data_IF_391460214639
#
_entry.id   IF_391460214639
#
_cell.length_a   1.000
_cell.length_b   1.000
_cell.length_c   1.000
_cell.angle_alpha   90.00
_cell.angle_beta   90.00
_cell.angle_gamma   90.00
#
_symmetry.space_group_name_H-M   'P 1'
#
loop_
_entity.id
_entity.type
_entity.pdbx_description
1 polymer ?
#
# COMPACT_ATOMS: atom_id res chain seq x y z
N UNK A 1 49.36 -3.73 -43.13
CA UNK A 1 50.74 -2.89 -42.95
C UNK A 1 49.87 -1.89 -41.86
N UNK A 2 50.24 -2.51 -40.23
CA UNK A 2 51.44 -2.56 -39.92
C UNK A 2 51.40 -1.18 -38.75
N UNK A 3 51.97 -1.95 -37.77
CA UNK A 3 52.16 -0.50 -36.51
C UNK A 3 50.65 0.19 -36.11
N UNK A 4 50.27 -0.61 -35.03
CA UNK A 4 50.49 -0.87 -33.78
C UNK A 4 51.47 0.19 -33.19
N UNK A 5 51.16 1.04 -31.86
CA UNK A 5 51.78 1.54 -31.08
C UNK A 5 50.91 1.19 -29.55
N UNK A 6 51.12 0.66 -28.54
CA UNK A 6 50.69 0.34 -27.59
C UNK A 6 50.84 1.59 -26.25
N UNK A 7 50.35 2.10 -25.41
CA UNK A 7 50.82 2.77 -24.26
C UNK A 7 49.47 2.45 -22.93
N UNK A 8 49.69 1.48 -22.11
CA UNK A 8 49.15 1.61 -20.54
C UNK A 8 49.58 2.12 -19.55
N UNK A 9 48.91 3.23 -19.61
CA UNK A 9 48.89 4.63 -18.22
C UNK A 9 48.89 3.70 -17.17
N UNK A 10 49.27 3.06 -15.91
CA UNK A 10 48.30 3.25 -14.88
C UNK A 10 48.55 4.27 -13.84
N UNK A 11 47.23 5.06 -13.76
CA UNK A 11 47.39 5.84 -12.49
C UNK A 11 46.54 5.94 -11.49
N UNK A 12 47.48 5.33 -10.19
CA UNK A 12 46.11 5.59 -9.19
C UNK A 12 46.00 6.48 -8.86
N UNK A 13 45.09 6.59 -8.14
CA UNK A 13 44.48 8.05 -7.51
C UNK A 13 44.73 7.70 -6.26
N UNK A 14 45.27 8.46 -5.37
CA UNK A 14 45.34 8.13 -3.49
C UNK A 14 44.43 8.98 -2.93
N UNK A 15 43.42 8.69 -2.33
CA UNK A 15 42.29 9.07 -1.55
C UNK A 15 42.67 9.86 -0.32
N UNK A 16 43.60 10.98 -0.43
CA UNK A 16 43.89 11.78 0.97
C UNK A 16 42.44 11.97 1.67
N UNK A 17 41.94 11.55 2.82
CA UNK A 17 41.46 11.96 3.85
C UNK A 17 41.34 13.08 4.50
N UNK A 18 41.29 14.12 4.13
CA UNK A 18 41.44 15.64 5.23
C UNK A 18 40.21 15.55 6.18
N UNK A 19 40.41 15.53 7.59
CA UNK A 19 39.97 15.49 8.84
C UNK A 19 39.97 16.88 9.35
N UNK A 20 39.10 17.86 8.69
CA UNK A 20 38.69 18.83 9.51
C UNK A 20 38.05 18.68 11.25
N UNK A 21 38.95 18.71 11.78
CA UNK A 21 38.36 19.22 13.55
C UNK A 21 37.73 20.93 13.67
N UNK A 22 36.47 20.87 14.34
CA UNK A 22 36.50 21.86 14.54
C UNK A 22 36.40 22.44 15.80
N UNK A 23 36.28 22.55 16.73
CA UNK A 23 36.28 22.86 18.30
C UNK A 23 35.77 24.09 18.67
N UNK A 24 35.38 24.02 19.89
CA UNK A 24 34.81 25.37 20.90
C UNK A 24 33.80 26.18 20.54
N UNK A 25 32.68 26.74 21.04
CA UNK A 25 32.35 26.50 22.32
C UNK A 25 30.72 26.58 22.34
N UNK A 26 29.87 26.25 23.34
CA UNK A 26 28.40 26.98 23.81
C UNK A 26 28.72 28.31 24.67
N UNK A 27 28.01 28.74 24.53
CA UNK A 27 27.81 29.77 25.72
C UNK A 27 26.27 29.50 26.72
N UNK A 28 26.80 29.48 27.85
CA UNK A 28 25.71 29.47 28.87
C UNK A 28 25.11 30.55 28.83
N UNK A 29 24.06 30.95 29.40
CA UNK A 29 22.89 31.64 29.86
C UNK A 29 21.85 31.29 30.85
N UNK A 30 21.71 31.89 32.10
CA UNK A 30 21.17 31.76 32.96
C UNK A 30 19.76 31.58 33.11
N UNK A 31 19.29 31.17 34.55
CA UNK A 31 17.73 30.65 35.06
C UNK A 31 17.03 31.77 35.06
N UNK A 32 15.45 31.49 34.81
CA UNK A 32 14.84 32.70 35.60
C UNK A 32 13.51 31.35 35.69
N UNK A 33 12.88 31.64 37.23
CA UNK A 33 11.96 30.86 37.89
C UNK A 33 10.62 32.02 38.05
N UNK A 34 9.46 31.32 37.36
CA UNK A 34 8.17 32.37 37.30
C UNK A 34 7.16 31.30 37.59
N UNK A 35 6.06 31.67 38.50
CA UNK A 35 5.14 30.94 38.49
C UNK A 35 3.77 31.17 38.23
N UNK A 36 3.02 29.80 38.40
CA UNK A 36 1.64 29.82 38.13
C UNK A 36 0.63 30.48 38.39
N UNK A 37 -0.34 30.94 37.44
CA UNK A 37 -1.94 30.61 38.13
C UNK A 37 -2.47 29.86 37.07
N UNK A 38 -3.90 29.30 37.76
CA UNK A 38 -4.68 28.75 36.85
C UNK A 38 -5.64 28.83 37.03
N UNK A 39 -6.23 27.95 35.76
CA UNK A 39 -8.14 28.54 35.65
C UNK A 39 -8.60 27.70 35.19
N UNK A 40 -9.82 27.15 34.59
CA UNK A 40 -10.84 26.18 34.07
C UNK A 40 -11.57 27.34 33.48
N UNK A 41 -12.54 26.66 32.19
CA UNK A 41 -13.46 25.14 32.08
C UNK A 41 -13.54 24.95 30.70
N UNK A 42 -14.64 23.48 30.61
CA UNK A 42 -15.27 23.15 29.54
C UNK A 42 -15.65 24.24 28.35
N UNK A 43 -15.56 23.77 27.35
CA UNK A 43 -15.55 22.40 26.71
C UNK A 43 -15.88 22.89 24.99
N UNK A 44 -16.00 22.18 23.92
CA UNK A 44 -16.60 20.76 23.64
C UNK A 44 -16.31 20.20 22.24
N UNK A 45 -15.95 19.15 22.04
CA UNK A 45 -16.54 18.36 20.71
C UNK A 45 -15.95 18.27 19.75
N UNK A 46 -15.04 17.91 18.64
CA UNK A 46 -15.18 17.12 17.61
C UNK A 46 -14.04 16.43 17.14
N UNK A 47 -14.35 15.15 16.89
CA UNK A 47 -13.25 14.61 16.32
C UNK A 47 -13.32 14.68 14.26
N UNK A 48 -11.86 14.64 13.65
CA UNK A 48 -11.34 13.04 14.00
C UNK A 48 -10.15 12.73 13.87
N UNK A 49 -9.46 11.74 14.44
CA UNK A 49 -8.43 11.11 15.13
C UNK A 49 -7.23 10.98 13.69
N UNK A 50 -6.55 11.82 14.14
CA UNK A 50 -5.26 11.30 13.76
C UNK A 50 -3.78 11.13 14.55
N UNK A 51 -3.54 9.60 14.68
CA UNK A 51 -2.82 9.07 15.77
C UNK A 51 -1.25 9.32 15.25
N UNK A 52 -1.21 10.52 15.62
CA UNK A 52 0.25 11.40 15.98
C UNK A 52 1.21 10.48 16.97
N UNK A 53 1.50 9.67 16.94
CA UNK A 53 2.48 8.83 18.48
C UNK A 53 3.33 9.75 18.75
N UNK A 54 3.03 10.80 19.34
CA UNK A 54 3.51 11.46 20.68
C UNK A 54 3.91 10.87 21.57
N UNK A 55 5.78 10.11 21.61
CA UNK A 55 6.38 9.21 22.79
C UNK A 55 6.15 10.03 23.63
N UNK A 56 5.31 9.46 24.95
CA UNK A 56 5.72 10.43 26.41
C UNK A 56 6.49 8.98 27.45
N UNK A 57 7.51 9.13 27.94
CA UNK A 57 8.12 7.96 28.71
C UNK A 57 7.77 7.18 28.95
N UNK A 58 6.89 7.26 29.45
CA UNK A 58 5.54 5.79 30.16
C UNK A 58 5.68 4.59 28.82
N UNK A 59 5.71 5.20 27.78
CA UNK A 59 5.62 3.75 27.00
C UNK A 59 6.18 2.92 26.91
N UNK A 60 7.73 2.03 27.76
CA UNK A 60 8.23 1.33 28.77
C UNK A 60 7.46 0.72 29.48
N UNK A 61 6.94 1.70 30.56
CA UNK A 61 5.90 1.00 31.28
C UNK A 61 4.35 0.70 30.60
N UNK A 62 4.06 0.83 29.90
CA UNK A 62 3.02 0.53 29.73
C UNK A 62 2.80 -0.92 29.33
N UNK A 63 3.82 -1.40 29.10
CA UNK A 63 4.51 -2.65 28.63
C UNK A 63 4.12 -3.68 30.14
N UNK A 64 4.11 -3.39 31.47
CA UNK A 64 3.56 -4.02 32.38
C UNK A 64 1.85 -4.26 32.36
N UNK A 65 1.55 -5.72 32.40
CA UNK A 65 0.12 -6.21 32.61
C UNK A 65 -1.14 -5.34 32.99
N UNK A 66 -1.65 -4.93 32.65
CA UNK A 66 -2.70 -4.64 33.27
C UNK A 66 -3.36 -5.70 33.77
N UNK A 67 -3.74 -6.48 34.91
CA UNK A 67 -3.98 -7.59 35.39
C UNK A 67 -6.10 -7.42 35.16
N UNK A 68 -6.81 -8.29 34.62
CA UNK A 68 -7.92 -8.02 34.09
C UNK A 68 -8.90 -8.50 35.67
N UNK A 69 -9.77 -7.51 35.71
CA UNK A 69 -10.76 -7.44 36.87
C UNK A 69 -12.17 -8.11 36.27
N UNK A 70 -11.92 -9.02 36.39
CA UNK A 70 -13.03 -10.35 36.15
C UNK A 70 -14.00 -10.08 37.27
N UNK A 71 -15.29 -9.21 37.24
CA UNK A 71 -16.05 -9.47 37.82
C UNK A 71 -17.27 -10.51 36.77
N UNK A 72 -17.51 -11.39 38.02
CA UNK A 72 -18.23 -12.72 37.46
C UNK A 72 -19.69 -12.26 37.21
N UNK A 73 -19.88 -12.78 35.93
CA UNK A 73 -21.53 -12.64 35.73
C UNK A 73 -22.05 -14.25 35.48
N UNK A 74 -23.11 -14.67 36.63
CA UNK A 74 -23.54 -15.92 36.73
C UNK A 74 -24.30 -16.46 35.51
N UNK A 75 -24.30 -17.22 34.72
CA UNK A 75 -25.18 -18.10 33.77
C UNK A 75 -25.50 -19.38 33.74
N UNK A 76 -26.22 -20.15 33.78
CA UNK A 76 -26.65 -21.36 33.84
C UNK A 76 -26.35 -22.57 32.41
N UNK A 77 -25.60 -23.27 32.39
CA UNK A 77 -25.58 -24.91 31.76
C UNK A 77 -25.53 -26.20 32.86
N UNK A 78 -26.53 -26.71 32.32
CA UNK A 78 -26.42 -27.97 33.41
C UNK A 78 -26.27 -29.03 32.69
N UNK A 79 -25.05 -29.59 33.04
CA UNK A 79 -24.46 -30.76 32.92
C UNK A 79 -25.52 -32.24 32.34
N UNK A 80 -25.45 -32.55 31.21
CA UNK A 80 -25.76 -34.37 30.94
C UNK A 80 -24.64 -35.08 30.89
N UNK A 81 -25.15 -36.46 31.66
CA UNK A 81 -23.82 -37.34 31.60
C UNK A 81 -23.69 -38.25 30.46
N UNK A 82 -22.72 -38.84 30.57
CA UNK A 82 -22.99 -40.55 30.53
C UNK A 82 -22.12 -40.96 31.16
N UNK A 83 -22.49 -42.30 31.33
CA UNK A 83 -22.03 -43.65 31.86
C UNK A 83 -20.31 -44.71 31.19
N UNK A 84 -19.46 -44.21 32.51
CA UNK A 84 -17.74 -45.30 31.66
C UNK A 84 -17.93 -46.30 30.92
N UNK A 85 -17.36 -46.71 29.91
CA UNK A 85 -16.99 -48.06 29.76
C UNK A 85 -15.52 -48.27 29.46
N UNK A 86 -14.76 -49.32 30.26
CA UNK A 86 -13.58 -49.84 29.75
C UNK A 86 -12.21 -49.13 29.38
N UNK A 87 -10.94 -50.09 29.46
CA UNK A 87 -9.96 -49.74 29.31
C UNK A 87 -9.31 -49.96 28.15
N UNK A 88 -8.29 -48.75 27.41
CA UNK A 88 -7.68 -48.37 26.51
C UNK A 88 -6.19 -47.65 26.95
N UNK A 89 -5.15 -48.24 26.93
CA UNK A 89 -4.02 -47.37 27.26
C UNK A 89 -3.03 -47.22 26.20
N UNK A 90 -2.99 -46.22 25.29
CA UNK A 90 -2.13 -45.63 24.37
C UNK A 90 -1.13 -44.89 25.09
N UNK A 91 0.09 -45.82 25.18
CA UNK A 91 1.21 -45.17 24.75
C UNK A 91 1.46 -44.03 23.36
N UNK A 92 1.46 -42.81 23.77
CA UNK A 92 1.42 -41.68 22.64
C UNK A 92 1.80 -40.47 23.19
N UNK A 93 2.38 -39.98 22.35
CA UNK A 93 3.22 -38.55 22.57
C UNK A 93 2.06 -37.40 22.29
N UNK A 94 1.02 -37.17 22.79
CA UNK A 94 -0.13 -36.38 22.77
C UNK A 94 0.90 -35.03 23.03
N UNK A 95 1.07 -33.89 21.86
CA UNK A 95 1.24 -32.79 21.67
C UNK A 95 0.26 -32.47 22.80
N UNK A 96 0.26 -31.90 24.30
CA UNK A 96 -0.86 -31.19 24.35
C UNK A 96 -0.64 -29.97 24.39
N UNK A 97 -1.71 -29.17 23.54
CA UNK A 97 -2.35 -28.13 23.47
C UNK A 97 -2.00 -27.15 25.30
N UNK A 98 -1.87 -26.34 25.50
CA UNK A 98 -1.63 -25.27 26.81
C UNK A 98 -3.05 -26.02 27.39
N UNK A 99 -2.93 -26.51 28.58
CA UNK A 99 -3.68 -26.72 29.36
C UNK A 99 -4.31 -25.28 30.32
N UNK A 100 -5.13 -24.98 29.92
CA UNK A 100 -6.04 -23.63 30.51
C UNK A 100 -6.67 -23.88 32.30
N UNK A 101 -6.04 -23.86 33.32
CA UNK A 101 -6.09 -23.75 34.58
C UNK A 101 -7.49 -23.92 34.87
N UNK A 102 -7.92 -22.45 34.06
CA UNK A 102 -9.47 -22.48 34.89
C UNK A 102 -10.45 -23.15 34.54
N UNK A 103 -10.38 -23.61 33.42
CA UNK A 103 -11.54 -24.92 32.92
C UNK A 103 -10.60 -26.09 33.56
N UNK A 104 -9.57 -26.92 33.66
CA UNK A 104 -8.51 -28.41 34.04
C UNK A 104 -8.91 -28.20 35.95
N UNK A 105 -8.77 -27.20 36.47
CA UNK A 105 -8.63 -27.34 37.83
C UNK A 105 -10.73 -27.68 38.42
N UNK A 106 -11.30 -26.51 38.34
CA UNK A 106 -13.03 -27.35 38.11
C UNK A 106 -12.84 -28.85 38.00
N UNK A 107 -12.82 -29.01 36.72
CA UNK A 107 -12.96 -30.62 36.19
C UNK A 107 -12.23 -31.73 36.86
N UNK A 108 -11.30 -31.47 37.71
CA UNK A 108 -10.61 -32.44 38.15
C UNK A 108 -11.08 -32.07 39.35
N UNK A 109 -11.56 -31.59 40.02
CA UNK A 109 -12.30 -31.18 41.34
C UNK A 109 -13.74 -31.98 41.34
N UNK A 110 -14.48 -31.65 40.28
CA UNK A 110 -15.72 -32.27 39.57
C UNK A 110 -15.41 -33.77 40.07
N UNK A 111 -14.25 -34.61 39.58
CA UNK A 111 -14.29 -35.65 39.15
C UNK A 111 -14.03 -36.60 40.20
N UNK A 112 -13.28 -36.12 41.09
CA UNK A 112 -12.45 -36.25 42.53
C UNK A 112 -13.83 -36.54 43.59
N UNK A 113 -14.94 -35.72 43.69
CA UNK A 113 -16.08 -35.33 44.42
C UNK A 113 -16.75 -36.73 43.91
N UNK A 114 -17.13 -36.68 42.30
CA UNK A 114 -18.20 -37.78 41.94
C UNK A 114 -17.80 -39.31 42.26
N UNK A 115 -16.23 -38.99 42.09
CA UNK A 115 -15.94 -40.34 42.42
C UNK A 115 -15.69 -41.10 43.95
N UNK A 116 -15.60 -40.05 44.82
CA UNK A 116 -15.91 -39.91 46.33
C UNK A 116 -17.46 -40.35 46.57
N UNK A 117 -17.97 -39.99 45.99
CA UNK A 117 -19.52 -39.89 46.31
C UNK A 117 -19.91 -41.08 45.84
N UNK A 118 -19.36 -41.76 44.50
CA UNK A 118 -19.81 -43.23 44.01
C UNK A 118 -19.18 -44.17 44.95
N UNK A 119 -18.08 -43.78 45.47
CA UNK A 119 -17.58 -44.62 46.56
C UNK A 119 -18.09 -44.82 47.76
N UNK A 120 -18.82 -43.65 48.33
CA UNK A 120 -19.65 -43.53 49.47
C UNK A 120 -21.33 -44.33 49.41
N UNK A 121 -21.73 -44.23 47.95
CA UNK A 121 -22.71 -44.77 47.78
C UNK A 121 -23.03 -46.34 48.05
N UNK A 122 -21.73 -47.13 47.54
CA UNK A 122 -21.08 -48.68 47.44
C UNK A 122 -21.21 -49.01 49.03
N UNK A 123 -21.02 -48.08 50.43
CA UNK A 123 -20.79 -48.45 51.48
C UNK A 123 -19.46 -48.80 51.74
N UNK A 124 -18.60 -47.81 50.72
CA UNK A 124 -17.00 -47.59 51.39
C UNK A 124 -16.69 -46.49 51.69
N UNK A 125 -17.48 -46.04 53.13
CA UNK A 125 -17.05 -44.18 53.60
C UNK A 125 -15.79 -44.10 54.32
N UNK A 126 -15.13 -45.08 54.58
CA UNK A 126 -13.92 -44.92 54.55
C UNK A 126 -12.96 -44.70 53.89
N UNK A 127 -13.11 -45.38 52.66
CA UNK A 127 -12.14 -45.06 51.34
C UNK A 127 -12.56 -43.52 50.23
N UNK A 128 -13.95 -43.47 50.61
CA UNK A 128 -14.35 -41.83 50.56
C UNK A 128 -13.88 -41.06 51.00
N UNK A 129 -14.15 -41.17 52.16
CA UNK A 129 -13.62 -40.25 53.32
C UNK A 129 -11.90 -40.04 53.46
N UNK A 130 -11.02 -41.24 53.22
CA UNK A 130 -9.77 -40.95 52.92
C UNK A 130 -9.65 -40.48 51.74
N UNK A 131 -10.12 -40.51 50.79
CA UNK A 131 -10.37 -39.82 49.12
C UNK A 131 -10.22 -38.47 49.29
N UNK A 132 -11.05 -38.02 50.22
CA UNK A 132 -11.56 -36.44 50.16
C UNK A 132 -10.76 -35.50 50.94
N UNK A 133 -10.20 -36.64 52.05
CA UNK A 133 -8.95 -36.36 52.86
C UNK A 133 -7.88 -36.12 52.23
N UNK A 134 -7.39 -36.56 51.21
CA UNK A 134 -6.33 -36.36 50.09
C UNK A 134 -6.20 -35.38 49.25
N UNK A 135 -7.46 -34.50 48.76
CA UNK A 135 -7.73 -33.87 48.14
C UNK A 135 -7.59 -32.25 49.07
N UNK A 136 -8.63 -32.53 50.44
CA UNK A 136 -8.22 -31.47 50.68
C UNK A 136 -6.82 -30.68 51.33
N UNK A 137 -5.90 -31.84 51.20
CA UNK A 137 -4.05 -31.38 51.57
C UNK A 137 -3.84 -30.67 50.09
N UNK A 138 -4.67 -30.51 49.20
CA UNK A 138 -4.15 -29.72 48.24
C UNK A 138 -4.39 -27.84 48.50
N UNK A 139 -5.32 -27.54 49.57
CA UNK A 139 -4.64 -26.08 49.76
C UNK A 139 -3.31 -25.56 50.35
N UNK A 140 -2.59 -26.51 51.21
CA UNK A 140 -1.10 -26.07 51.59
C UNK A 140 -0.41 -25.69 50.24
N UNK A 141 -0.88 -26.57 49.09
CA UNK A 141 -0.23 -26.75 48.16
C UNK A 141 -0.22 -24.95 47.15
N UNK A 142 -1.68 -24.90 47.52
CA UNK A 142 -2.45 -23.69 46.66
C UNK A 142 -1.16 -22.30 46.73
N UNK A 143 -0.77 -22.45 48.10
CA UNK A 143 0.36 -21.04 48.62
C UNK A 143 1.50 -21.19 48.54
N UNK A 144 2.10 -22.61 48.17
CA UNK A 144 3.19 -22.70 47.46
C UNK A 144 3.64 -22.65 46.00
N UNK A 145 2.38 -22.49 45.31
CA UNK A 145 2.19 -22.64 43.62
C UNK A 145 1.93 -21.19 43.48
N UNK A 146 1.37 -20.56 44.81
CA UNK A 146 1.56 -18.90 44.28
C UNK A 146 2.60 -18.25 44.32
N UNK A 147 3.49 -18.13 45.86
CA UNK A 147 4.39 -17.81 46.06
C UNK A 147 5.69 -18.44 44.68
N UNK A 148 5.73 -19.53 44.13
CA UNK A 148 6.55 -20.07 43.18
C UNK A 148 6.67 -19.14 41.91
N UNK A 149 4.88 -18.89 41.68
CA UNK A 149 4.51 -18.38 40.36
C UNK A 149 4.88 -16.48 40.40
N UNK A 150 4.85 -15.82 41.89
CA UNK A 150 5.58 -14.52 42.13
C UNK A 150 6.80 -14.42 41.52
N UNK A 151 7.51 -15.68 42.31
CA UNK A 151 9.04 -15.39 42.02
C UNK A 151 9.36 -15.15 40.85
N UNK A 152 8.99 -16.47 39.88
CA UNK A 152 8.95 -16.75 38.61
C UNK A 152 8.48 -14.93 37.68
N UNK A 153 7.38 -14.69 37.70
CA UNK A 153 7.19 -13.71 37.26
C UNK A 153 7.83 -12.20 37.70
N UNK A 154 8.24 -11.97 38.98
CA UNK A 154 9.20 -11.36 39.13
C UNK A 154 10.89 -11.57 38.42
N UNK A 155 11.13 -12.49 38.53
CA UNK A 155 12.41 -12.99 38.07
C UNK A 155 12.31 -12.50 36.42
N UNK A 156 11.29 -13.03 35.68
CA UNK A 156 10.88 -12.69 33.78
C UNK A 156 10.81 -11.20 33.91
N UNK A 157 10.57 -10.40 35.24
CA UNK A 157 10.53 -8.74 34.88
C UNK A 157 11.58 -8.02 35.59
N UNK A 158 12.51 -8.70 35.61
CA UNK A 158 13.88 -8.54 36.33
C UNK A 158 14.47 -8.56 34.61
N UNK A 159 14.45 -9.85 34.27
CA UNK A 159 15.16 -9.93 32.95
C UNK A 159 14.49 -9.57 31.86
N UNK A 160 13.66 -9.25 31.83
CA UNK A 160 12.96 -8.50 30.67
C UNK A 160 13.34 -6.62 30.91
N UNK A 161 13.23 -6.59 31.97
CA UNK A 161 13.84 -5.32 32.34
C UNK A 161 15.57 -4.82 32.39
N UNK A 162 16.14 -6.00 32.28
CA UNK A 162 17.79 -6.07 31.42
C UNK A 162 17.83 -5.82 30.50
N UNK A 163 17.00 -6.92 29.50
CA UNK A 163 17.14 -6.69 28.56
C UNK A 163 16.77 -5.78 27.31
N UNK A 164 15.32 -5.02 27.95
CA UNK A 164 15.12 -3.91 27.29
C UNK A 164 16.15 -2.57 27.21
N UNK A 165 16.95 -2.66 28.36
CA UNK A 165 17.59 -1.72 28.38
C UNK A 165 19.01 -1.76 27.47
N UNK A 166 19.44 -3.51 27.35
CA UNK A 166 20.35 -3.29 26.15
C UNK A 166 20.15 -3.24 24.85
N UNK A 167 19.03 -2.62 24.54
CA UNK A 167 18.11 -2.43 23.02
C UNK A 167 17.78 -1.08 22.99
N UNK A 168 18.03 -0.26 24.24
CA UNK A 168 17.63 1.18 24.43
C UNK A 168 18.13 1.58 22.87
N UNK A 169 19.47 1.60 23.14
CA UNK A 169 19.91 2.51 21.60
C UNK A 169 19.20 2.08 20.30
N UNK A 170 18.91 0.89 20.16
CA UNK A 170 18.62 0.31 18.30
C UNK A 170 17.12 1.02 18.67
N UNK A 171 16.39 0.73 19.62
CA UNK A 171 14.81 1.37 19.58
C UNK A 171 14.98 2.88 19.70
N UNK A 172 15.92 3.24 20.29
CA UNK A 172 15.92 5.17 19.70
C UNK A 172 16.24 5.29 18.27
N UNK A 173 17.52 4.75 18.19
CA UNK A 173 18.21 4.91 16.84
C UNK A 173 16.71 4.55 14.91
N UNK A 174 16.38 3.40 15.52
CA UNK A 174 15.13 3.51 14.50
C UNK A 174 14.17 4.28 14.95
N UNK A 175 13.66 4.59 15.67
CA UNK A 175 12.60 5.68 16.42
C UNK A 175 12.94 7.17 15.52
N UNK A 176 14.48 7.67 15.23
CA UNK A 176 14.77 8.70 15.12
C UNK A 176 15.12 8.60 13.72
N UNK A 177 15.47 7.52 13.20
CA UNK A 177 15.40 7.30 11.29
C UNK A 177 14.03 6.86 10.81
N UNK A 178 12.76 6.35 11.39
CA UNK A 178 11.71 6.49 10.93
C UNK A 178 11.06 8.54 11.27
N UNK A 179 11.62 9.01 12.30
CA UNK A 179 11.04 10.31 12.49
C UNK A 179 11.64 10.99 11.35
N UNK A 180 13.10 11.09 11.05
CA UNK A 180 13.58 11.48 9.98
C UNK A 180 13.34 10.82 8.14
N UNK A 181 12.72 9.95 8.41
CA UNK A 181 11.76 9.28 7.21
C UNK A 181 13.21 9.05 6.02
N UNK A 182 14.07 8.02 6.76
CA UNK A 182 15.01 7.74 6.21
C UNK A 182 14.83 6.56 5.71
N UNK A 183 15.48 6.05 4.32
CA UNK A 183 15.59 5.19 3.66
C UNK A 183 15.13 3.80 4.38
N UNK A 184 13.49 3.23 3.99
CA UNK A 184 13.10 1.60 4.21
C UNK A 184 14.61 0.72 4.84
N UNK A 185 15.39 1.02 3.57
CA UNK A 185 16.59 -0.33 3.85
C UNK A 185 17.46 -0.17 4.84
N UNK A 186 17.87 0.90 5.54
CA UNK A 186 18.21 1.53 6.71
C UNK A 186 17.41 0.85 8.31
N UNK A 187 16.35 1.66 7.89
CA UNK A 187 15.62 1.09 8.72
C UNK A 187 15.26 -0.69 9.29
N UNK A 188 14.62 -1.12 7.99
CA UNK A 188 15.11 -2.74 7.66
C UNK A 188 16.31 -3.09 8.50
N UNK A 189 17.09 -2.70 8.01
CA UNK A 189 18.88 -3.66 8.36
C UNK A 189 18.88 -3.23 10.49
N UNK A 190 18.57 -2.07 10.56
CA UNK A 190 18.37 -1.84 11.89
C UNK A 190 17.59 -2.94 12.50
N UNK A 191 16.77 -2.76 12.27
CA UNK A 191 15.41 -3.40 13.10
C UNK A 191 15.78 -4.88 12.88
N UNK A 192 16.34 -5.96 11.63
CA UNK A 192 16.19 -6.90 11.51
C UNK A 192 17.60 -7.10 12.45
N UNK A 193 18.52 -6.25 13.10
CA UNK A 193 19.52 -6.42 13.91
C UNK A 193 18.96 -6.51 15.27
N UNK A 194 18.04 -5.49 15.49
CA UNK A 194 17.31 -5.89 16.82
C UNK A 194 16.40 -6.83 17.19
N UNK A 195 15.64 -7.43 15.92
CA UNK A 195 15.33 -8.64 15.87
C UNK A 195 16.13 -9.93 16.00
N UNK A 196 17.07 -10.11 15.72
CA UNK A 196 18.78 -10.68 15.69
C UNK A 196 19.33 -11.11 17.11
N UNK A 197 19.08 -10.02 17.93
CA UNK A 197 19.30 -10.47 18.98
C UNK A 197 18.23 -10.79 20.18
N UNK A 198 17.14 -11.25 19.59
CA UNK A 198 15.99 -12.38 20.44
C UNK A 198 15.76 -11.17 21.60
N UNK A 199 15.02 -9.85 21.42
CA UNK A 199 14.53 -8.99 22.52
C UNK A 199 13.02 -9.58 22.94
N UNK A 200 12.35 -10.46 22.60
CA UNK A 200 11.20 -10.90 22.57
C UNK A 200 10.26 -10.21 22.29
N UNK A 201 9.06 -10.84 22.25
CA UNK A 201 7.58 -10.92 21.00
C UNK A 201 7.23 -9.11 21.02
N UNK A 202 7.23 -8.45 22.23
CA UNK A 202 7.13 -7.46 22.35
C UNK A 202 7.82 -6.29 21.35
N UNK A 203 9.05 -6.68 21.62
CA UNK A 203 9.75 -5.99 21.14
C UNK A 203 10.51 -6.23 19.58
N UNK A 204 10.10 -7.70 18.99
CA UNK A 204 9.99 -8.23 17.71
C UNK A 204 8.92 -7.63 16.93
N UNK A 205 7.55 -7.57 17.34
CA UNK A 205 6.46 -7.18 16.69
C UNK A 205 6.82 -5.41 16.15
N UNK A 206 6.98 -4.69 17.85
CA UNK A 206 7.53 -2.98 17.42
C UNK A 206 8.41 -3.08 16.80
N UNK A 207 9.21 -3.93 15.98
CA UNK A 207 10.67 -3.52 14.91
C UNK A 207 9.89 -3.98 13.98
N UNK A 208 9.12 -4.64 13.65
CA UNK A 208 8.18 -5.35 12.49
C UNK A 208 7.45 -3.95 12.21
N UNK A 209 6.99 -3.66 12.68
CA UNK A 209 5.50 -2.38 12.76
C UNK A 209 6.54 -1.11 11.86
N UNK A 210 7.59 -0.78 12.74
CA UNK A 210 8.42 0.21 12.10
C UNK A 210 9.20 0.41 10.87
N UNK A 211 9.74 -1.04 10.42
CA UNK A 211 9.72 -1.58 8.93
C UNK A 211 8.46 -1.31 8.10
N UNK A 212 6.87 -0.99 8.59
CA UNK A 212 5.76 -1.33 7.94
C UNK A 212 5.63 -0.07 7.63
N UNK A 213 6.46 1.34 8.59
CA UNK A 213 5.88 2.80 8.63
C UNK A 213 7.20 2.98 7.58
N UNK A 214 8.61 2.83 7.96
CA UNK A 214 9.53 2.98 6.57
C UNK A 214 9.63 2.70 5.33
N UNK A 215 8.36 1.42 5.02
CA UNK A 215 8.13 1.23 3.93
C UNK A 215 6.83 2.00 3.01
N UNK A 216 5.78 2.70 3.92
CA UNK A 216 4.88 3.17 3.60
C UNK A 216 5.54 4.52 3.42
N UNK A 217 6.02 4.94 3.82
CA UNK A 217 6.94 6.36 3.57
C UNK A 217 7.90 6.33 2.26
N UNK A 218 8.66 5.22 2.20
CA UNK A 218 9.27 5.51 1.25
C UNK A 218 8.83 4.74 -0.12
N UNK A 219 7.66 3.98 -0.11
CA UNK A 219 6.92 3.79 -1.24
C UNK A 219 6.01 5.37 -1.65
N UNK A 220 5.78 5.89 -0.52
CA UNK A 220 5.09 6.97 -1.18
C UNK A 220 5.82 8.18 -1.78
N UNK A 221 6.98 8.14 -1.05
CA UNK A 221 8.46 8.77 -2.03
C UNK A 221 8.33 9.00 -3.18
N UNK A 222 8.79 7.32 -3.72
CA UNK A 222 9.07 6.72 -4.32
C UNK A 222 8.01 6.89 -5.82
N UNK A 223 7.09 6.82 -5.91
CA UNK A 223 5.21 6.87 -6.43
C UNK A 223 5.43 8.25 -6.94
N UNK A 224 5.91 9.55 -6.46
CA UNK A 224 5.85 11.27 -6.20
C UNK A 224 7.06 10.62 -7.27
N UNK A 225 8.30 10.65 -6.96
CA UNK A 225 9.76 10.21 -8.20
C UNK A 225 8.80 9.92 -9.39
N UNK A 226 8.06 8.50 -9.53
CA UNK A 226 8.32 7.82 -10.27
C UNK A 226 7.07 8.33 -11.17
N UNK A 227 5.88 9.34 -10.54
CA UNK A 227 4.83 10.25 -11.70
C UNK A 227 5.65 11.24 -12.04
N UNK A 228 6.08 11.91 -11.46
CA UNK A 228 7.07 13.11 -12.19
C UNK A 228 7.48 12.47 -13.25
N UNK A 229 8.48 11.52 -13.25
CA UNK A 229 8.75 10.49 -14.66
C UNK A 229 7.98 10.40 -15.70
N UNK A 230 6.87 9.83 -15.25
CA UNK A 230 5.88 10.06 -15.98
C UNK A 230 5.34 10.82 -16.93
N UNK A 231 4.91 12.15 -15.95
CA UNK A 231 5.02 13.61 -16.52
C UNK A 231 5.64 13.80 -17.84
N UNK A 232 7.07 13.52 -17.50
CA UNK A 232 8.04 13.90 -18.47
C UNK A 232 7.80 13.51 -19.44
N UNK A 233 7.64 11.50 -19.76
CA UNK A 233 7.39 11.34 -20.94
C UNK A 233 5.92 11.58 -21.47
N UNK A 234 5.00 11.42 -20.64
CA UNK A 234 3.79 11.10 -21.11
C UNK A 234 3.14 12.52 -21.56
N UNK A 235 3.25 13.76 -20.63
CA UNK A 235 3.19 15.52 -20.79
C UNK A 235 4.07 16.02 -21.98
N UNK A 236 5.58 15.74 -21.92
CA UNK A 236 6.51 16.41 -22.19
C UNK A 236 7.35 16.65 -23.44
N UNK A 237 6.95 14.58 -23.84
CA UNK A 237 7.97 13.86 -24.80
C UNK A 237 9.69 14.15 -24.06
N UNK A 238 9.96 14.24 -23.45
CA UNK A 238 11.24 14.05 -22.83
C UNK A 238 11.83 12.60 -22.50
N UNK A 239 11.32 11.91 -23.23
CA UNK A 239 11.42 10.46 -23.21
C UNK A 239 13.18 9.49 -22.98
N UNK A 240 14.68 10.55 -23.06
CA UNK A 240 15.42 10.25 -23.01
C UNK A 240 15.36 10.36 -20.96
N UNK A 241 15.04 11.39 -20.92
CA UNK A 241 15.31 12.01 -19.28
C UNK A 241 14.60 11.26 -18.58
N UNK A 242 13.21 10.26 -19.28
CA UNK A 242 12.55 9.74 -18.61
C UNK A 242 12.95 8.68 -18.60
N UNK A 243 13.43 7.95 -19.25
CA UNK A 243 14.02 6.80 -18.69
C UNK A 243 15.52 6.79 -18.02
N UNK A 244 16.03 7.41 -18.29
CA UNK A 244 17.42 7.87 -17.97
C UNK A 244 17.06 8.08 -16.06
N UNK A 245 16.10 8.56 -15.55
CA UNK A 245 15.55 8.97 -14.53
C UNK A 245 14.87 7.76 -13.95
N UNK A 246 13.91 7.11 -14.80
CA UNK A 246 13.56 5.40 -14.48
C UNK A 246 14.18 4.68 -13.99
N UNK A 247 15.67 4.38 -14.99
CA UNK A 247 16.43 3.40 -14.96
C UNK A 247 17.33 3.99 -13.31
N UNK A 248 17.18 4.90 -13.14
CA UNK A 248 18.00 5.94 -11.57
C UNK A 248 17.37 5.36 -10.61
N UNK A 249 15.97 5.59 -10.55
CA UNK A 249 14.55 4.95 -9.68
C UNK A 249 14.65 3.80 -9.37
N UNK A 250 14.80 2.79 -10.61
CA UNK A 250 14.58 1.57 -9.86
C UNK A 250 15.84 0.70 -9.30
N UNK A 251 17.45 1.48 -9.98
CA UNK A 251 18.56 1.01 -8.99
C UNK A 251 18.24 1.60 -7.47
N UNK A 252 17.81 2.76 -7.18
CA UNK A 252 17.76 2.94 -6.24
C UNK A 252 16.56 2.82 -5.08
N UNK A 253 15.44 2.18 -5.64
CA UNK A 253 13.84 1.79 -5.10
C UNK A 253 13.55 -0.31 -5.72
N UNK A 254 14.61 -0.30 -6.15
CA UNK A 254 14.90 -1.87 -6.49
C UNK A 254 13.86 -2.72 -5.69
N UNK A 255 13.51 -2.58 -4.23
CA UNK A 255 12.56 -3.88 -3.23
C UNK A 255 11.41 -3.01 -3.37
N UNK A 256 11.29 -2.76 -3.86
CA UNK A 256 9.80 -1.36 -4.49
C UNK A 256 9.38 -1.64 -5.93
N UNK A 257 9.77 -2.65 -6.70
CA UNK A 257 9.64 -2.64 -8.47
C UNK A 257 8.35 -3.45 -8.73
N UNK A 258 7.75 -3.82 -7.47
CA UNK A 258 6.41 -4.97 -7.78
C UNK A 258 5.69 -3.70 -7.79
N UNK A 259 5.64 -3.32 -6.62
CA UNK A 259 4.58 -2.02 -6.32
C UNK A 259 4.33 -0.60 -6.99
N UNK A 260 5.71 -0.30 -7.76
CA UNK A 260 6.06 0.64 -8.44
C UNK A 260 5.44 0.22 -10.28
N UNK A 261 6.21 -0.17 -10.56
CA UNK A 261 5.49 -1.30 -12.05
C UNK A 261 6.72 -0.59 -12.87
N UNK A 262 7.93 0.07 -12.28
CA UNK A 262 9.16 0.76 -12.85
C UNK A 262 9.59 -0.07 -14.23
N UNK A 263 9.77 -1.17 -14.29
CA UNK A 263 10.37 -1.72 -15.60
C UNK A 263 9.04 -1.32 -16.47
N UNK A 264 8.40 -1.76 -16.33
CA UNK A 264 6.56 -1.17 -17.31
C UNK A 264 6.83 0.35 -17.63
N UNK A 265 7.02 1.02 -16.60
CA UNK A 265 7.45 2.55 -16.98
C UNK A 265 7.96 3.25 -17.77
N UNK A 266 9.65 1.81 -17.47
CA UNK A 266 10.56 2.09 -18.57
C UNK A 266 9.94 1.59 -19.84
N UNK A 267 9.54 0.61 -20.28
CA UNK A 267 9.32 -0.05 -21.36
C UNK A 267 7.92 0.91 -21.76
N UNK A 268 7.05 1.21 -21.13
CA UNK A 268 6.18 2.31 -21.89
C UNK A 268 6.52 3.59 -22.57
N UNK A 269 7.77 3.94 -21.69
CA UNK A 269 8.55 5.56 -22.01
C UNK A 269 9.02 4.79 -23.51
N UNK A 270 9.93 4.04 -23.74
CA UNK A 270 10.30 3.28 -24.88
C UNK A 270 9.38 3.33 -26.07
N UNK A 271 8.19 2.54 -25.98
CA UNK A 271 7.52 2.80 -26.93
C UNK A 271 7.05 3.99 -27.63
N UNK A 272 6.50 5.00 -26.51
CA UNK A 272 6.07 6.50 -26.44
C UNK A 272 7.52 6.95 -27.37
N UNK A 273 8.99 6.66 -27.06
CA UNK A 273 9.91 7.44 -28.14
C UNK A 273 9.96 6.67 -29.15
N UNK A 274 9.58 5.11 -29.81
CA UNK A 274 9.66 4.76 -31.14
C UNK A 274 8.81 5.40 -31.97
N UNK A 275 7.61 5.63 -31.12
CA UNK A 275 6.29 6.42 -31.68
C UNK A 275 6.62 7.86 -32.07
N UNK A 276 7.99 8.58 -31.58
CA UNK A 276 8.01 9.93 -32.04
C UNK A 276 8.98 10.16 -33.08
N UNK A 277 8.28 10.99 -33.87
CA UNK A 277 8.87 11.33 -34.85
C UNK A 277 10.36 12.66 -34.87
N UNK A 278 11.33 12.17 -34.66
CA UNK A 278 12.67 12.77 -34.58
C UNK A 278 12.53 14.16 -35.13
N UNK A 279 12.39 14.40 -36.62
CA UNK A 279 12.29 15.59 -37.56
C UNK A 279 11.46 16.40 -36.60
N UNK A 280 9.84 16.15 -36.35
CA UNK A 280 9.07 17.03 -35.37
C UNK A 280 9.32 17.61 -34.15
N UNK A 281 9.94 16.42 -33.49
CA UNK A 281 10.91 17.22 -32.22
C UNK A 281 11.82 18.43 -32.64
N UNK A 282 12.66 18.20 -33.63
CA UNK A 282 13.35 18.92 -34.11
C UNK A 282 12.67 20.03 -34.62
N UNK A 283 11.66 19.93 -35.30
CA UNK A 283 10.56 21.22 -35.31
C UNK A 283 10.20 22.20 -34.16
N UNK A 284 10.15 22.05 -32.91
CA UNK A 284 9.59 22.31 -31.91
C UNK A 284 10.56 23.34 -30.97
N UNK A 285 11.81 22.96 -32.01
CA UNK A 285 13.32 23.89 -31.32
C UNK A 285 12.73 25.44 -31.63
N UNK A 286 12.43 25.94 -32.74
CA UNK A 286 12.19 27.15 -33.49
C UNK A 286 10.77 27.78 -33.50
N UNK A 287 9.70 26.95 -33.17
CA UNK A 287 8.66 27.25 -33.19
C UNK A 287 7.81 26.74 -32.08
N UNK A 288 6.79 27.87 -31.95
CA UNK A 288 6.25 27.92 -30.34
C UNK A 288 4.97 26.62 -30.37
N UNK A 289 5.25 25.38 -29.17
CA UNK A 289 4.16 24.43 -29.19
C UNK A 289 2.43 25.36 -28.59
N UNK A 290 2.70 26.09 -27.98
CA UNK A 290 1.26 26.73 -27.60
C UNK A 290 0.66 27.66 -28.60
N UNK A 291 1.26 28.34 -29.22
CA UNK A 291 0.94 28.97 -30.47
C UNK A 291 -0.32 27.63 -31.64
N UNK A 292 0.49 27.00 -31.63
CA UNK A 292 0.36 25.75 -32.68
C UNK A 292 -0.89 24.72 -31.98
N UNK A 293 -0.82 24.88 -30.51
CA UNK A 293 -2.03 24.00 -29.72
C UNK A 293 -3.14 25.37 -29.64
N UNK A 294 -3.26 26.29 -29.39
CA UNK A 294 -4.34 27.29 -29.83
C UNK A 294 -4.57 27.17 -31.43
N UNK A 295 -3.87 27.14 -32.33
CA UNK A 295 -4.57 27.50 -33.77
C UNK A 295 -4.95 25.83 -33.78
N UNK A 296 -4.28 24.61 -33.25
CA UNK A 296 -5.20 23.22 -33.39
C UNK A 296 -6.80 23.25 -33.12
N UNK A 297 -6.81 23.94 -31.85
CA UNK A 297 -8.47 24.09 -31.23
C UNK A 297 -9.39 25.38 -32.31
N UNK A 298 -8.40 25.76 -32.91
CA UNK A 298 -9.30 26.54 -34.07
C UNK A 298 -9.45 26.46 -35.02
N UNK A 299 -8.93 24.74 -35.41
CA UNK A 299 -8.85 24.29 -36.77
C UNK A 299 -10.01 23.27 -36.13
N UNK A 300 -10.26 22.99 -35.20
CA UNK A 300 -11.31 22.33 -34.80
C UNK A 300 -12.81 22.61 -34.85
N UNK A 301 -12.69 24.14 -34.23
CA UNK A 301 -13.96 24.59 -34.11
C UNK A 301 -14.34 25.30 -35.87
N UNK A 302 -13.45 25.43 -36.87
CA UNK A 302 -13.18 25.99 -38.14
C UNK A 302 -13.74 24.23 -38.90
N UNK A 303 -14.05 23.00 -38.51
CA UNK A 303 -14.40 21.79 -38.57
C UNK A 303 -13.16 21.18 -39.63
N UNK A 304 -11.84 21.61 -39.49
CA UNK A 304 -10.82 21.59 -40.11
C UNK A 304 -10.13 20.16 -39.94
N UNK A 305 -10.90 18.91 -39.52
CA UNK A 305 -10.70 18.13 -38.91
C UNK A 305 -9.13 17.55 -38.79
N UNK A 306 -8.73 17.75 -40.48
CA UNK A 306 -7.50 16.65 -40.93
C UNK A 306 -6.64 17.34 -40.47
N UNK A 307 -6.68 18.84 -40.78
CA UNK A 307 -5.35 19.40 -40.27
C UNK A 307 -5.10 19.71 -39.26
N UNK A 308 -6.22 20.16 -38.33
CA UNK A 308 -5.94 20.28 -36.93
C UNK A 308 -5.40 18.46 -35.97
N UNK A 309 -5.73 17.26 -37.11
CA UNK A 309 -5.47 16.41 -36.34
C UNK A 309 -3.78 16.15 -36.82
N UNK A 310 -3.17 16.38 -37.74
CA UNK A 310 -1.89 16.54 -38.33
C UNK A 310 -1.22 17.18 -37.52
N UNK A 311 -1.69 18.57 -37.35
CA UNK A 311 -1.07 19.26 -35.90
C UNK A 311 -0.84 19.07 -34.73
N UNK A 312 -1.91 18.47 -33.98
CA UNK A 312 -2.18 17.31 -32.71
C UNK A 312 -0.78 16.39 -32.65
N UNK A 313 -0.85 15.44 -34.04
CA UNK A 313 0.01 14.41 -33.95
C UNK A 313 1.83 14.99 -34.15
N UNK A 314 1.76 16.18 -34.80
CA UNK A 314 3.41 16.54 -34.82
C UNK A 314 3.42 17.19 -33.46
N UNK A 315 2.49 17.83 -32.43
CA UNK A 315 2.55 18.48 -31.35
C UNK A 315 2.47 17.20 -30.53
N UNK A 316 2.56 15.52 -30.53
CA UNK A 316 2.48 14.78 -29.73
C UNK A 316 4.37 14.36 -29.46
N UNK A 317 5.10 15.43 -30.65
CA UNK A 317 6.71 15.19 -29.94
C UNK A 317 7.12 16.57 -29.11
N UNK A 318 6.26 17.46 -29.08
CA UNK A 318 6.49 18.70 -28.71
C UNK A 318 6.30 18.61 -26.70
N UNK A 319 6.77 19.55 -25.85
CA UNK A 319 6.80 20.20 -24.45
C UNK A 319 5.43 19.54 -24.42
N UNK A 320 4.26 19.96 -25.16
CA UNK A 320 2.33 19.95 -24.94
C UNK A 320 2.05 18.25 -25.12
N UNK A 321 2.69 17.12 -25.61
CA UNK A 321 2.37 15.89 -25.77
C UNK A 321 0.91 15.40 -24.56
N UNK A 322 0.73 15.98 -23.48
CA UNK A 322 -0.22 15.54 -23.01
C UNK A 322 -1.32 16.01 -23.39
N UNK A 323 -1.75 17.84 -23.39
CA UNK A 323 -2.24 18.43 -24.31
C UNK A 323 -3.15 18.14 -25.57
N UNK A 324 -2.33 17.86 -26.34
CA UNK A 324 -2.53 17.18 -27.70
C UNK A 324 -2.91 16.19 -28.04
N UNK A 325 -2.43 15.06 -26.74
CA UNK A 325 -3.16 13.82 -26.42
C UNK A 325 -4.41 13.44 -26.00
N UNK A 326 -5.12 14.76 -25.35
CA UNK A 326 -6.17 15.27 -24.79
C UNK A 326 -7.44 15.85 -26.05
N UNK A 327 -6.51 16.96 -26.77
CA UNK A 327 -7.30 17.16 -27.62
C UNK A 327 -7.71 16.16 -28.94
N UNK A 328 -6.95 15.40 -29.44
CA UNK A 328 -6.74 14.73 -30.12
C UNK A 328 -8.13 14.03 -29.90
N UNK A 329 -9.20 13.33 -28.88
CA UNK A 329 -10.21 13.12 -28.32
C UNK A 329 -10.97 14.02 -28.55
N UNK A 330 -11.12 15.13 -28.21
CA UNK A 330 -11.94 16.42 -28.61
C UNK A 330 -11.93 16.61 -30.05
N UNK A 331 -11.16 16.40 -30.84
CA UNK A 331 -11.38 16.38 -32.10
C UNK A 331 -12.22 15.44 -32.84
N UNK A 332 -11.44 13.86 -32.24
CA UNK A 332 -12.52 12.87 -32.62
C UNK A 332 -14.28 13.04 -32.45
N UNK A 333 -14.42 13.59 -30.98
CA UNK A 333 -15.51 13.63 -30.93
C UNK A 333 -16.40 14.88 -31.80
N UNK A 334 -15.81 15.94 -31.51
CA UNK A 334 -16.24 16.88 -32.47
C UNK A 334 -16.38 16.02 -34.33
N UNK A 335 -15.68 15.28 -34.33
CA UNK A 335 -15.39 15.02 -36.20
C UNK A 335 -16.59 14.02 -35.87
N UNK A 336 -16.69 12.93 -34.84
CA UNK A 336 -17.77 11.89 -35.12
C UNK A 336 -19.16 12.61 -34.40
N UNK A 337 -19.87 13.71 -33.99
CA UNK A 337 -20.48 14.38 -33.44
C UNK A 337 -21.27 15.04 -34.92
N UNK A 338 -20.42 15.98 -35.63
CA UNK A 338 -20.43 16.17 -36.97
C UNK A 338 -20.65 14.74 -38.29
N UNK A 339 -20.12 13.96 -38.25
CA UNK A 339 -20.54 13.05 -38.75
C UNK A 339 -21.63 12.28 -38.81
N UNK A 340 -22.56 12.32 -37.73
CA UNK A 340 -23.42 11.88 -36.77
C UNK A 340 -24.75 12.60 -37.43
N UNK A 341 -24.93 13.99 -37.70
CA UNK A 341 -25.28 15.13 -37.82
C UNK A 341 -25.32 15.24 -39.38
N UNK A 342 -24.59 14.45 -40.23
CA UNK A 342 -24.64 14.50 -41.52
C UNK A 342 -25.45 13.53 -42.27
N UNK A 343 -25.05 12.24 -41.19
CA UNK A 343 -26.48 11.01 -41.48
C UNK A 343 -27.40 11.51 -41.31
N UNK A 344 -27.75 11.76 -40.17
CA UNK A 344 -29.09 11.92 -40.02
C UNK A 344 -30.02 13.58 -41.10
N UNK A 345 -28.95 14.24 -41.39
CA UNK A 345 -29.57 15.68 -42.50
C UNK A 345 -29.61 14.36 -43.75
N UNK A 346 -28.65 13.24 -44.14
CA UNK A 346 -28.90 12.24 -45.11
C UNK A 346 -29.88 11.07 -45.51
N UNK A 347 -30.37 10.88 -44.01
CA UNK A 347 -31.73 10.01 -44.10
C UNK A 347 -32.70 10.87 -43.89
N UNK A 348 -32.91 12.28 -43.59
CA UNK A 348 -33.68 12.88 -43.60
C UNK A 348 -34.29 13.25 -45.38
N UNK A 349 -32.89 13.62 -45.66
CA UNK A 349 -33.29 13.60 -47.81
C UNK A 349 -33.43 12.38 -47.97
N UNK A 350 -32.92 11.35 -48.04
CA UNK A 350 -33.93 10.17 -48.31
C UNK A 350 -35.73 9.68 -48.48
N UNK A 351 -35.83 9.87 -46.72
CA UNK A 351 -37.16 9.75 -46.59
C UNK A 351 -37.94 11.13 -47.46
N UNK A 352 -37.29 11.98 -47.97
CA UNK A 352 -38.43 13.08 -48.92
C UNK A 352 -38.07 12.80 -50.31
N UNK A 353 -37.81 11.71 -51.06
CA UNK A 353 -37.20 11.38 -52.43
C UNK A 353 -38.34 10.46 -52.90
N UNK A 354 -39.23 10.78 -53.83
CA UNK A 354 -39.96 9.59 -54.42
C UNK A 354 -39.66 8.71 -55.44
N UNK A 355 -37.93 8.94 -55.77
CA UNK A 355 -37.06 8.02 -56.79
C UNK A 355 -36.57 7.08 -55.82
N UNK A 356 -36.71 5.59 -55.87
CA UNK A 356 -35.68 5.05 -54.96
C UNK A 356 -34.89 4.75 -55.19
N UNK A 357 -34.04 5.01 -56.66
CA UNK A 357 -32.68 4.80 -56.28
C UNK A 357 -32.29 6.40 -55.81
N UNK A 358 -32.53 7.34 -55.86
CA UNK A 358 -32.19 8.57 -55.09
C UNK A 358 -32.11 8.48 -53.49
N UNK A 359 -33.22 7.85 -53.09
CA UNK A 359 -33.18 7.76 -51.57
C UNK A 359 -32.62 6.13 -50.92
N UNK A 360 -32.04 5.72 -51.94
CA UNK A 360 -31.01 4.71 -51.65
C UNK A 360 -29.46 5.48 -51.63
N UNK A 361 -28.89 6.29 -53.14
CA UNK A 361 -28.44 6.74 -52.65
C UNK A 361 -28.12 7.69 -51.51
N UNK A 362 -28.70 8.35 -50.79
CA UNK A 362 -29.18 8.85 -49.74
C UNK A 362 -28.83 7.83 -48.52
N UNK A 363 -29.18 6.87 -48.65
CA UNK A 363 -29.19 6.03 -47.25
C UNK A 363 -27.61 5.73 -47.50
N UNK A 364 -26.96 5.26 -48.67
CA UNK A 364 -25.60 4.69 -48.87
C UNK A 364 -24.51 5.70 -48.31
N UNK A 365 -25.01 6.95 -48.48
CA UNK A 365 -24.45 8.71 -48.37
C UNK A 365 -24.41 8.36 -46.25
N UNK A 366 -25.27 7.80 -46.20
CA UNK A 366 -25.79 8.20 -44.50
C UNK A 366 -24.72 7.35 -43.82
N UNK A 367 -24.78 5.98 -44.11
CA UNK A 367 -23.30 4.99 -43.83
C UNK A 367 -22.47 5.72 -43.82
N UNK A 368 -22.03 6.08 -45.21
CA UNK A 368 -20.78 6.02 -45.14
C UNK A 368 -20.04 7.45 -44.12
N UNK A 369 -20.90 8.33 -43.99
CA UNK A 369 -20.74 9.31 -43.00
C UNK A 369 -20.07 8.70 -41.60
N UNK A 370 -21.49 7.44 -41.07
CA UNK A 370 -21.11 6.70 -39.98
C UNK A 370 -19.94 6.13 -39.85
N UNK A 371 -19.13 5.14 -41.32
CA UNK A 371 -18.36 4.94 -41.38
C UNK A 371 -16.71 5.61 -41.37
N UNK A 372 -16.90 6.18 -42.02
CA UNK A 372 -15.92 7.58 -41.98
C UNK A 372 -15.39 7.96 -40.18
N UNK A 373 -16.60 7.92 -39.32
CA UNK A 373 -16.26 8.12 -37.86
C UNK A 373 -15.48 6.88 -37.43
N UNK A 374 -16.02 5.75 -37.40
CA UNK A 374 -15.59 4.83 -37.15
C UNK A 374 -14.29 4.43 -37.07
N UNK A 375 -13.76 4.81 -38.96
CA UNK A 375 -12.58 4.46 -39.35
C UNK A 375 -11.23 5.71 -39.15
N UNK A 376 -11.83 6.76 -38.48
CA UNK A 376 -11.08 7.83 -38.32
C UNK A 376 -10.43 7.68 -36.88
N UNK A 377 -11.55 7.27 -35.74
CA UNK A 377 -11.71 7.24 -34.37
C UNK A 377 -12.44 6.02 -34.27
N UNK A 378 -11.82 4.71 -33.70
CA UNK A 378 -12.30 3.50 -33.95
C UNK A 378 -12.85 3.80 -32.34
N UNK A 379 -12.20 4.36 -31.16
CA UNK A 379 -12.03 4.64 -29.80
C UNK A 379 -13.16 5.65 -29.15
N UNK A 380 -13.57 5.73 -29.89
CA UNK A 380 -14.85 7.09 -29.87
C UNK A 380 -15.58 7.07 -28.54
N UNK A 381 -15.57 7.70 -28.02
CA UNK A 381 -16.83 7.66 -27.20
C UNK A 381 -17.70 7.22 -27.02
N UNK A 382 -18.63 6.91 -27.94
CA UNK A 382 -20.30 7.04 -28.10
C UNK A 382 -20.09 6.27 -29.50
N UNK A 383 -19.19 5.07 -29.67
CA UNK A 383 -18.79 4.53 -31.12
C UNK A 383 -20.11 3.28 -30.82
N UNK A 384 -20.61 2.91 -29.82
CA UNK A 384 -21.87 1.95 -29.74
C UNK A 384 -23.52 2.74 -30.85
N UNK A 385 -23.50 4.30 -30.38
CA UNK A 385 -23.97 5.22 -30.48
C UNK A 385 -24.16 5.84 -32.29
N UNK A 386 -22.90 4.98 -32.64
CA UNK A 386 -22.49 5.39 -34.30
C UNK A 386 -22.97 3.92 -35.00
N UNK A 387 -22.39 3.22 -34.14
CA UNK A 387 -22.83 1.27 -34.84
C UNK A 387 -24.14 1.17 -35.07
N UNK A 388 -25.09 1.46 -33.71
CA UNK A 388 -26.70 1.88 -33.32
C UNK A 388 -27.21 2.61 -34.94
N UNK A 389 -27.11 3.76 -35.10
CA UNK A 389 -27.13 4.82 -36.20
C UNK A 389 -27.08 4.02 -37.12
N UNK A 390 -25.79 3.20 -37.62
CA UNK A 390 -25.77 2.71 -38.47
C UNK A 390 -26.47 1.06 -39.06
N UNK A 391 -26.65 0.04 -38.19
CA UNK A 391 -27.33 -0.45 -37.91
C UNK A 391 -28.72 0.04 -38.43
N UNK A 392 -29.32 0.65 -37.78
CA UNK A 392 -30.80 1.18 -38.16
C UNK A 392 -30.98 1.63 -39.85
N UNK A 393 -29.91 2.74 -40.04
CA UNK A 393 -29.64 2.55 -41.38
C UNK A 393 -29.76 1.15 -42.61
N UNK A 394 -28.62 0.77 -42.29
CA UNK A 394 -28.73 -1.11 -43.18
C UNK A 394 -30.35 -1.07 -42.57
N UNK A 395 -30.79 -1.45 -41.98
CA UNK A 395 -32.08 -1.98 -42.09
C UNK A 395 -33.13 -1.02 -42.80
N UNK A 396 -32.86 -0.01 -43.25
CA UNK A 396 -33.71 1.05 -43.56
C UNK A 396 -33.22 0.67 -44.85
N UNK A 397 -32.16 0.22 -45.33
CA UNK A 397 -31.94 0.03 -47.39
C UNK A 397 -32.49 -0.90 -47.34
N UNK A 398 -32.78 -2.74 -46.49
CA UNK A 398 -33.88 -3.79 -46.81
C UNK A 398 -35.15 -3.61 -46.60
N UNK A 399 -35.69 -2.26 -47.13
CA UNK A 399 -37.33 -1.93 -47.26
C UNK A 399 -37.56 -1.13 -48.22
#
# INVERSE_FOLDING_TARGET
MNKIFSLIGFAAVAFTLSACAGNAPAPSTDVAVEQTPSAKTDSLSQDPQADSAIFVSTTLDSYRLNTPSTKFSEGDSKPAAPTPSEAQAPSGTASKAPIDPYTAFPALAEAVFAYADSLYKQGYADSATMYLKRFRIIKPLWGAWEMRTDSMLNKFGMERAEKAKKFEPLVLEIQNMNRAQAAYSMVASTADSLIALEPGDSLTNWATAQKQVAYKNTLAKAQKERDAIRAKAFEKAEFKAAEEDAVQLQLRYRDFEADLGLQKLIDEIRDLAKESNGEAAAYWKSHDPDEALARADTLITEKRFDTARDLLNKLKSSPKRGAAVQMLKVLGDAFCNEQRKTASVLFKKSRSKKDPEQSTNYLLKAIDALDRCLANYPDFEQKEKVLENKAFLESELKK
#
